data_IF_469778046638
#
_entry.id   IF_469778046638
#
_cell.length_a   1.000
_cell.length_b   1.000
_cell.length_c   1.000
_cell.angle_alpha   90.00
_cell.angle_beta   90.00
_cell.angle_gamma   90.00
#
_symmetry.space_group_name_H-M   'P 1'
#
loop_
_entity.id
_entity.type
_entity.pdbx_description
1 polymer ?
#
# COMPACT_ATOMS: atom_id res chain seq x y z
N UNK A 1 27.91 -57.03 44.40
CA UNK A 1 27.43 -55.41 44.35
C UNK A 1 28.00 -55.01 43.28
N UNK A 2 27.65 -55.07 41.97
CA UNK A 2 28.14 -54.22 40.99
C UNK A 2 26.89 -53.63 40.08
N UNK A 3 25.99 -52.49 40.65
CA UNK A 3 25.00 -52.05 39.35
C UNK A 3 24.99 -50.36 40.30
N UNK A 4 25.65 -49.53 40.24
CA UNK A 4 25.23 -48.19 40.58
C UNK A 4 26.19 -47.45 39.63
N UNK A 5 26.91 -47.68 38.66
CA UNK A 5 28.28 -46.47 37.89
C UNK A 5 27.88 -46.42 36.81
N UNK A 6 26.27 -46.76 36.10
CA UNK A 6 26.12 -46.53 34.87
C UNK A 6 24.98 -45.52 35.09
N UNK A 7 24.42 -44.75 35.69
CA UNK A 7 23.55 -43.56 35.76
C UNK A 7 24.09 -42.49 35.61
N UNK A 8 24.76 -42.62 36.44
CA UNK A 8 25.55 -40.72 36.35
C UNK A 8 26.50 -40.46 34.89
N UNK A 9 26.91 -41.21 34.01
CA UNK A 9 27.59 -40.80 32.85
C UNK A 9 26.12 -40.58 31.78
N UNK A 10 25.26 -41.38 31.99
CA UNK A 10 24.06 -40.92 31.12
C UNK A 10 23.55 -39.46 31.34
N UNK A 11 23.37 -39.26 32.27
CA UNK A 11 22.84 -37.81 32.56
C UNK A 11 23.82 -36.79 32.60
N UNK A 12 24.81 -37.10 32.44
CA UNK A 12 25.97 -35.93 32.10
C UNK A 12 26.08 -35.74 30.51
N UNK A 13 25.99 -37.14 29.99
CA UNK A 13 25.70 -37.13 28.05
C UNK A 13 24.73 -36.26 27.61
N UNK A 14 23.80 -36.44 28.77
CA UNK A 14 22.47 -35.94 28.04
C UNK A 14 21.91 -34.77 28.28
N UNK A 15 23.12 -34.10 29.35
CA UNK A 15 22.96 -32.75 29.86
C UNK A 15 23.69 -31.66 28.66
N UNK A 16 25.17 -32.48 27.99
CA UNK A 16 25.59 -31.60 26.90
C UNK A 16 25.04 -31.62 25.87
N UNK A 17 23.70 -32.43 25.14
CA UNK A 17 23.09 -32.16 24.09
C UNK A 17 21.82 -31.24 24.20
N UNK A 18 21.54 -30.75 25.67
CA UNK A 18 20.92 -29.69 25.94
C UNK A 18 21.42 -28.67 25.79
N UNK A 19 22.70 -28.54 25.30
CA UNK A 19 23.51 -26.85 25.79
C UNK A 19 23.99 -26.51 23.97
N UNK A 20 23.66 -27.48 23.03
CA UNK A 20 23.56 -27.15 22.13
C UNK A 20 22.15 -25.95 21.59
N UNK A 21 22.97 -24.92 22.05
CA UNK A 21 21.75 -23.95 21.64
C UNK A 21 22.19 -23.74 20.26
N UNK A 22 21.26 -23.59 19.70
CA UNK A 22 21.39 -23.70 17.77
C UNK A 22 21.31 -21.96 18.22
N UNK A 23 22.45 -21.25 17.64
CA UNK A 23 22.97 -20.05 17.35
C UNK A 23 22.41 -20.23 15.96
N UNK A 24 21.62 -18.66 16.94
CA UNK A 24 20.11 -18.19 15.48
C UNK A 24 21.26 -17.26 14.77
N UNK A 25 21.72 -17.36 13.74
CA UNK A 25 22.57 -16.10 12.76
C UNK A 25 21.68 -15.12 12.67
N UNK A 26 21.79 -14.03 13.16
CA UNK A 26 21.07 -12.74 12.41
C UNK A 26 21.67 -11.93 11.54
N UNK A 27 21.13 -11.76 10.62
CA UNK A 27 21.90 -10.48 9.33
C UNK A 27 22.31 -9.46 9.89
N UNK A 28 23.40 -8.89 8.97
CA UNK A 28 24.13 -7.63 10.06
C UNK A 28 22.82 -6.59 9.68
N UNK A 29 22.28 -6.24 10.26
CA UNK A 29 21.51 -4.78 9.89
C UNK A 29 21.98 -3.90 9.21
N UNK A 30 23.21 -3.41 9.46
CA UNK A 30 23.74 -2.70 8.20
C UNK A 30 24.60 -2.60 6.75
N UNK A 31 24.80 -4.22 7.11
CA UNK A 31 25.21 -4.93 5.62
C UNK A 31 23.55 -4.61 4.84
N UNK A 32 22.39 -5.38 5.70
CA UNK A 32 21.10 -5.20 4.81
C UNK A 32 20.91 -4.05 4.44
N UNK A 33 20.51 -2.82 5.22
CA UNK A 33 20.58 -1.93 4.89
C UNK A 33 21.14 -0.56 3.62
N UNK A 34 22.62 -1.06 4.06
CA UNK A 34 23.60 -0.58 2.33
C UNK A 34 23.02 -1.32 1.10
N UNK A 35 22.36 -2.79 1.47
CA UNK A 35 22.30 -3.28 -0.07
C UNK A 35 20.60 -2.62 -0.25
N UNK A 36 19.86 -2.88 0.55
CA UNK A 36 18.14 -2.37 0.13
C UNK A 36 18.69 -0.89 -0.25
N UNK A 37 19.29 -0.11 0.33
CA UNK A 37 19.50 1.07 -0.55
C UNK A 37 20.50 1.23 -1.91
N UNK A 38 20.48 -0.08 -2.53
CA UNK A 38 21.53 -0.20 -3.61
C UNK A 38 22.72 0.42 -3.90
N UNK A 39 23.47 0.41 -2.84
CA UNK A 39 25.00 0.31 -1.86
C UNK A 39 25.44 -1.14 -2.08
N UNK A 40 26.99 -0.83 -2.39
CA UNK A 40 27.54 -2.08 -2.44
C UNK A 40 28.93 -2.13 -1.28
N UNK A 41 28.29 -2.99 -0.05
CA UNK A 41 29.19 -3.38 0.74
C UNK A 41 30.77 -4.39 0.69
N UNK A 42 31.32 -3.38 1.31
CA UNK A 42 32.83 -4.38 1.54
C UNK A 42 33.85 -4.39 2.43
N UNK A 43 34.46 -4.65 3.04
CA UNK A 43 35.12 -5.14 3.95
C UNK A 43 36.68 -3.96 4.12
N UNK A 44 36.95 -2.75 5.04
CA UNK A 44 37.97 -2.17 5.08
C UNK A 44 39.03 -3.08 6.53
N UNK A 45 40.02 -3.11 5.89
CA UNK A 45 41.57 -3.27 6.91
C UNK A 45 41.23 -1.82 7.73
N UNK A 46 41.52 -1.99 9.08
CA UNK A 46 41.65 -0.28 9.71
C UNK A 46 42.88 -1.30 11.05
N UNK A 47 43.48 -0.19 11.47
CA UNK A 47 44.19 -0.33 12.83
C UNK A 47 43.53 -1.04 14.06
N UNK A 48 42.24 -0.72 14.05
CA UNK A 48 41.76 -1.17 14.93
C UNK A 48 40.57 -2.80 14.60
N UNK A 49 40.82 -3.25 13.38
CA UNK A 49 40.23 -4.59 12.86
C UNK A 49 39.59 -4.04 11.43
N UNK A 50 38.83 -5.13 11.11
CA UNK A 50 37.83 -5.34 9.58
C UNK A 50 36.82 -4.50 10.12
N UNK A 51 36.34 -3.45 9.20
CA UNK A 51 34.93 -2.79 9.34
C UNK A 51 34.41 -2.94 8.23
N UNK A 52 33.03 -3.15 8.00
CA UNK A 52 32.35 -3.02 7.13
C UNK A 52 32.03 -1.83 6.44
N UNK A 53 32.11 -1.62 5.28
CA UNK A 53 31.93 -0.15 4.48
C UNK A 53 30.90 -0.29 3.76
N UNK A 54 30.21 0.40 3.71
CA UNK A 54 28.83 1.02 2.53
C UNK A 54 29.39 2.10 0.96
N UNK A 55 29.11 1.57 -0.23
CA UNK A 55 30.38 1.86 -0.88
C UNK A 55 28.74 2.78 -1.83
N UNK A 56 28.52 4.33 -1.43
CA UNK A 56 27.71 4.68 -2.13
C UNK A 56 27.82 5.15 -3.49
N UNK A 57 28.46 5.68 -4.09
CA UNK A 57 29.54 5.98 -5.37
C UNK A 57 31.02 5.66 -4.90
N UNK A 58 31.42 6.04 -6.39
CA UNK A 58 32.60 6.12 -6.91
C UNK A 58 33.77 6.74 -5.70
N UNK A 59 33.21 8.33 -5.02
CA UNK A 59 34.05 8.41 -4.09
C UNK A 59 33.34 8.86 -3.09
N UNK A 60 31.92 8.25 -2.74
CA UNK A 60 31.56 8.38 -1.45
C UNK A 60 31.18 6.61 -0.67
N UNK A 61 31.92 6.56 0.16
CA UNK A 61 31.80 5.30 1.16
C UNK A 61 31.85 6.16 3.08
N UNK A 62 31.14 5.18 3.21
CA UNK A 62 30.65 5.46 5.17
C UNK A 62 31.32 4.16 5.64
N UNK A 63 31.01 4.27 6.76
CA UNK A 63 31.22 3.00 7.64
C UNK A 63 29.50 2.38 7.67
N UNK A 64 29.06 1.13 7.13
CA UNK A 64 28.29 0.79 7.40
C UNK A 64 27.16 0.74 8.61
N UNK A 65 27.35 0.97 10.08
CA UNK A 65 26.59 0.98 10.78
C UNK A 65 26.26 2.50 11.05
N UNK A 66 27.40 3.67 10.62
CA UNK A 66 27.14 5.09 10.81
C UNK A 66 26.09 5.42 9.62
N UNK A 67 25.93 4.70 8.50
CA UNK A 67 25.20 4.94 7.52
C UNK A 67 24.03 4.39 7.52
N UNK A 68 23.76 3.44 8.39
CA UNK A 68 22.33 3.03 9.16
C UNK A 68 21.93 3.67 9.95
N UNK A 69 23.29 4.61 10.97
CA UNK A 69 22.40 5.60 12.12
C UNK A 69 22.04 6.76 12.13
N UNK A 70 22.72 7.15 10.33
CA UNK A 70 22.33 8.18 10.34
C UNK A 70 23.03 9.23 10.31
N UNK A 71 24.66 8.83 10.98
CA UNK A 71 25.87 10.06 11.27
C UNK A 71 26.91 10.02 10.08
N UNK A 72 26.53 9.04 9.29
CA UNK A 72 27.43 9.77 7.70
C UNK A 72 26.45 8.97 6.49
N UNK A 73 26.73 10.03 5.35
CA UNK A 73 25.47 9.76 4.21
C UNK A 73 24.77 10.09 4.42
N UNK A 74 23.71 10.92 5.26
CA UNK A 74 22.47 11.32 5.46
C UNK A 74 21.62 12.05 4.08
N UNK A 75 21.98 12.37 2.99
CA UNK A 75 21.62 12.93 1.77
C UNK A 75 21.62 11.47 0.77
N UNK A 76 22.14 10.45 1.08
CA UNK A 76 22.00 8.95 0.27
C UNK A 76 20.89 8.25 1.81
N UNK A 77 20.41 8.52 2.75
CA UNK A 77 19.86 7.47 3.18
C UNK A 77 18.45 7.85 2.58
N UNK A 78 17.70 6.88 3.36
CA UNK A 78 16.20 6.48 2.95
C UNK A 78 15.47 7.37 3.20
N UNK A 79 15.18 7.84 4.24
CA UNK A 79 15.16 9.18 4.56
C UNK A 79 14.58 10.40 3.78
N UNK A 80 16.03 10.45 3.22
CA UNK A 80 16.38 11.78 2.46
C UNK A 80 15.74 11.01 0.94
N UNK A 81 15.95 9.94 0.67
CA UNK A 81 15.23 9.67 -0.78
C UNK A 81 13.90 9.72 -1.09
N UNK A 82 13.17 9.36 -0.01
CA UNK A 82 12.09 9.65 0.45
C UNK A 82 11.18 11.19 0.20
N UNK A 83 12.48 11.94 0.76
CA UNK A 83 11.85 13.52 0.95
C UNK A 83 11.80 13.53 1.99
N UNK A 84 12.00 12.62 3.67
CA UNK A 84 11.53 13.27 4.68
C UNK A 84 12.81 13.52 5.82
N UNK A 85 12.31 14.13 6.51
CA UNK A 85 13.99 14.81 7.28
C UNK A 85 14.46 13.29 7.98
N UNK A 86 15.33 13.78 8.43
CA UNK A 86 16.34 12.52 9.02
C UNK A 86 17.06 12.87 10.61
N UNK A 87 17.17 12.60 11.51
CA UNK A 87 17.62 12.30 12.92
C UNK A 87 17.96 11.44 13.49
N UNK A 88 19.16 10.96 13.75
CA UNK A 88 19.47 10.48 14.95
C UNK A 88 19.54 10.48 16.52
N UNK A 89 18.51 9.20 17.01
CA UNK A 89 18.03 9.47 18.44
C UNK A 89 18.61 8.32 19.36
N UNK A 90 18.56 8.25 20.86
CA UNK A 90 19.46 7.55 21.13
C UNK A 90 18.12 7.06 22.70
N UNK A 91 17.26 6.29 22.14
CA UNK A 91 15.83 6.05 22.75
C UNK A 91 15.29 4.09 22.14
N UNK A 92 16.16 3.60 23.77
CA UNK A 92 15.81 1.79 23.17
C UNK A 92 14.97 1.32 23.18
N UNK A 93 13.57 1.94 22.85
CA UNK A 93 12.31 1.34 23.13
C UNK A 93 12.18 1.61 21.40
N UNK A 94 12.70 3.16 20.60
CA UNK A 94 12.32 3.53 19.68
C UNK A 94 13.62 2.67 18.48
N UNK A 95 14.53 2.00 19.24
CA UNK A 95 15.56 1.88 17.99
C UNK A 95 15.28 -0.19 18.31
N UNK A 96 14.33 -0.45 19.04
CA UNK A 96 14.31 -1.91 18.98
C UNK A 96 14.58 -2.59 17.77
N UNK A 97 13.96 -1.67 17.00
CA UNK A 97 14.37 -3.23 15.66
C UNK A 97 15.94 -3.26 15.23
N UNK A 98 16.89 -2.55 16.13
CA UNK A 98 18.44 -3.13 15.78
C UNK A 98 19.16 -3.09 16.90
N UNK A 99 20.11 -3.63 17.61
CA UNK A 99 20.61 -4.03 18.30
C UNK A 99 21.28 -2.70 19.10
N UNK A 100 20.80 -1.69 18.54
CA UNK A 100 21.74 -0.76 19.35
C UNK A 100 20.82 0.40 20.06
N UNK A 101 21.30 1.05 21.07
CA UNK A 101 20.46 1.97 21.64
C UNK A 101 20.19 3.39 20.94
N UNK A 102 20.68 3.81 19.67
CA UNK A 102 20.98 4.35 19.03
C UNK A 102 20.61 4.54 17.74
N UNK A 103 19.89 4.85 16.92
CA UNK A 103 19.64 4.36 15.63
C UNK A 103 18.59 5.96 14.52
N UNK A 104 18.51 5.85 13.48
CA UNK A 104 17.89 6.44 12.12
C UNK A 104 16.90 6.54 12.33
N UNK A 105 15.80 7.27 12.82
CA UNK A 105 14.36 8.14 12.69
C UNK A 105 14.28 9.24 11.57
N UNK A 106 13.29 8.40 10.27
CA UNK A 106 12.93 9.30 9.49
C UNK A 106 11.60 10.17 10.03
N UNK A 107 11.51 11.87 9.80
CA UNK A 107 10.40 12.90 10.40
C UNK A 107 9.54 12.55 8.95
N UNK A 108 7.91 12.14 9.20
CA UNK A 108 7.35 12.33 7.79
C UNK A 108 6.59 13.43 8.41
N UNK A 109 6.27 13.74 7.04
CA UNK A 109 4.99 15.13 7.06
C UNK A 109 4.16 15.59 8.03
N UNK A 110 3.56 14.57 9.03
CA UNK A 110 2.83 14.83 10.03
C UNK A 110 3.56 15.14 11.06
N UNK A 111 4.97 15.03 10.87
CA UNK A 111 5.79 15.14 12.07
C UNK A 111 6.22 13.73 12.97
N UNK A 112 5.90 12.54 12.77
CA UNK A 112 5.75 11.55 13.32
C UNK A 112 7.54 10.95 13.21
N UNK A 113 7.94 10.29 14.08
CA UNK A 113 9.36 9.99 13.97
C UNK A 113 8.78 8.09 13.71
N UNK A 114 9.54 8.28 13.55
CA UNK A 114 9.83 6.21 12.71
C UNK A 114 10.91 5.58 12.33
N UNK A 115 11.31 5.22 13.29
CA UNK A 115 12.82 4.13 13.18
C UNK A 115 13.38 3.37 11.42
N UNK A 116 14.09 3.74 10.79
CA UNK A 116 14.35 3.77 9.04
C UNK A 116 14.34 2.50 8.99
N UNK A 117 14.60 1.64 9.48
CA UNK A 117 14.58 -0.24 9.07
C UNK A 117 13.23 -0.50 9.38
N UNK A 118 12.18 -0.05 10.51
CA UNK A 118 10.99 -0.40 10.63
C UNK A 118 10.18 0.29 9.56
N UNK A 119 10.57 1.86 9.33
CA UNK A 119 9.95 2.29 8.45
C UNK A 119 9.96 1.32 6.38
N UNK A 120 11.08 0.81 6.86
CA UNK A 120 11.77 0.15 4.83
C UNK A 120 11.01 -0.92 5.23
N UNK A 121 9.96 -1.47 6.63
CA UNK A 121 10.15 -3.34 6.79
C UNK A 121 11.02 -4.39 6.62
N UNK A 122 12.58 -3.50 6.99
CA UNK A 122 13.32 -4.62 7.21
C UNK A 122 13.41 -5.82 8.09
N UNK A 123 13.64 -6.72 7.22
CA UNK A 123 13.56 -7.98 8.69
C UNK A 123 15.23 -8.60 9.00
N UNK A 124 15.62 -8.62 9.94
CA UNK A 124 17.11 -9.13 10.33
C UNK A 124 17.08 -10.71 10.67
N UNK A 125 16.36 -11.36 10.71
CA UNK A 125 16.08 -12.99 11.15
C UNK A 125 16.41 -13.86 9.57
N UNK A 126 17.70 -14.62 9.73
CA UNK A 126 17.32 -15.52 8.99
C UNK A 126 16.42 -16.81 8.58
N UNK A 127 16.01 -17.09 7.93
CA UNK A 127 14.22 -18.07 7.52
C UNK A 127 15.56 -19.37 7.91
N UNK A 128 14.80 -20.01 8.85
CA UNK A 128 15.34 -21.35 8.71
C UNK A 128 14.52 -22.38 7.95
N UNK A 129 14.87 -22.83 6.56
CA UNK A 129 14.14 -23.90 5.59
C UNK A 129 13.47 -25.01 6.86
N UNK A 130 11.87 -25.13 6.02
CA UNK A 130 11.07 -26.14 6.62
C UNK A 130 10.49 -25.47 7.71
N UNK A 131 10.31 -24.49 8.51
CA UNK A 131 9.86 -24.41 9.47
C UNK A 131 8.11 -24.17 8.69
N UNK A 132 8.25 -23.97 7.49
CA UNK A 132 6.63 -23.73 7.03
C UNK A 132 6.21 -22.39 6.76
N UNK A 133 7.23 -21.53 6.92
CA UNK A 133 7.45 -19.90 6.77
C UNK A 133 8.31 -19.42 5.35
N UNK A 134 7.83 -19.09 4.24
CA UNK A 134 8.69 -18.26 3.46
C UNK A 134 8.88 -16.74 3.92
N UNK A 135 9.89 -16.79 4.65
CA UNK A 135 10.48 -15.65 4.86
C UNK A 135 11.87 -14.81 4.64
N UNK A 136 11.73 -13.38 4.38
CA UNK A 136 13.31 -13.08 3.69
C UNK A 136 14.36 -13.43 4.24
N UNK A 137 15.39 -13.78 2.93
CA UNK A 137 16.25 -14.88 2.99
C UNK A 137 16.50 -16.35 2.53
N UNK A 138 14.72 -16.56 2.80
CA UNK A 138 14.50 -18.16 2.17
C UNK A 138 14.22 -17.21 0.60
N UNK A 139 13.88 -17.90 -0.54
CA UNK A 139 13.55 -18.28 -1.79
C UNK A 139 13.04 -19.72 -1.84
N UNK A 140 12.66 -19.57 -3.45
CA UNK A 140 12.11 -21.04 -4.48
C UNK A 140 13.23 -21.84 -4.63
N UNK A 141 14.28 -21.27 -5.05
CA UNK A 141 15.80 -21.96 -4.81
C UNK A 141 16.14 -22.41 -3.43
N UNK A 142 16.40 -21.76 -3.11
CA UNK A 142 17.79 -21.93 -1.66
C UNK A 142 16.25 -22.66 -0.87
N UNK A 143 15.22 -22.80 -0.98
CA UNK A 143 13.84 -23.16 0.40
C UNK A 143 12.59 -23.63 -0.32
N UNK A 144 12.57 -24.33 -1.44
CA UNK A 144 11.78 -24.79 -2.19
C UNK A 144 10.63 -25.60 -1.11
N UNK A 145 10.96 -25.85 0.01
CA UNK A 145 9.66 -26.70 1.15
C UNK A 145 8.66 -25.47 1.98
N UNK A 146 9.25 -24.16 2.04
CA UNK A 146 8.07 -23.09 2.53
C UNK A 146 8.32 -22.17 1.47
N UNK A 147 8.60 -21.95 1.04
CA UNK A 147 8.76 -21.00 -0.57
C UNK A 147 8.59 -21.79 -1.74
N UNK A 148 7.09 -22.59 -2.05
CA UNK A 148 7.12 -23.14 -3.50
C UNK A 148 6.51 -21.68 -4.28
N UNK A 149 6.88 -22.52 -5.46
CA UNK A 149 6.46 -22.00 -7.10
C UNK A 149 5.29 -20.55 -6.84
N UNK A 150 5.21 -20.00 -7.33
CA UNK A 150 4.00 -18.78 -7.21
C UNK A 150 4.43 -18.35 -5.87
N UNK A 151 5.21 -18.19 -5.31
CA UNK A 151 5.17 -17.48 -3.75
C UNK A 151 5.99 -16.09 -3.79
N UNK A 152 5.51 -15.18 -3.00
CA UNK A 152 5.92 -13.81 -2.90
C UNK A 152 7.52 -13.83 -1.90
N UNK A 153 8.39 -14.16 -2.62
CA UNK A 153 9.75 -14.18 -1.74
C UNK A 153 10.78 -13.42 -2.17
N UNK A 154 10.72 -12.41 -3.49
CA UNK A 154 11.28 -11.52 -3.74
C UNK A 154 12.53 -12.27 -5.02
N UNK A 155 12.16 -13.55 -5.60
CA UNK A 155 12.90 -14.25 -6.77
C UNK A 155 11.86 -14.83 -7.32
N UNK A 156 11.87 -14.60 -8.58
CA UNK A 156 11.30 -14.82 -9.67
C UNK A 156 11.55 -16.27 -10.29
N UNK A 157 10.87 -17.60 -10.48
CA UNK A 157 11.65 -18.77 -10.53
C UNK A 157 11.52 -19.31 -11.66
N UNK A 158 10.40 -18.51 -12.62
CA UNK A 158 10.26 -18.78 -14.21
C UNK A 158 9.80 -20.29 -14.33
N UNK A 159 9.18 -20.68 -13.49
CA UNK A 159 8.73 -22.44 -13.28
C UNK A 159 7.21 -22.50 -14.33
N UNK A 160 7.64 -23.36 -15.29
CA UNK A 160 6.31 -23.36 -16.12
C UNK A 160 5.47 -24.61 -15.77
N UNK A 161 4.96 -24.20 -14.37
CA UNK A 161 3.92 -25.08 -13.54
C UNK A 161 1.92 -24.71 -13.61
N UNK A 162 1.41 -23.54 -13.89
CA UNK A 162 0.31 -23.34 -14.35
C UNK A 162 0.19 -21.85 -13.08
N UNK A 163 1.27 -21.46 -12.63
CA UNK A 163 0.97 -20.43 -11.47
C UNK A 163 2.50 -18.93 -11.77
N UNK A 164 1.15 -18.33 -11.70
CA UNK A 164 2.03 -17.05 -11.69
C UNK A 164 2.77 -16.49 -10.50
N UNK A 165 4.30 -16.41 -10.35
CA UNK A 165 5.03 -15.94 -9.54
C UNK A 165 5.42 -14.35 -9.49
N UNK A 166 4.19 -14.11 -8.10
CA UNK A 166 4.39 -12.77 -8.19
C UNK A 166 5.33 -11.61 -8.20
N UNK A 167 6.92 -12.37 -8.48
CA UNK A 167 7.98 -11.50 -8.05
C UNK A 167 8.41 -11.52 -9.32
N UNK A 168 7.82 -12.14 -10.75
CA UNK A 168 8.23 -11.97 -12.05
C UNK A 168 7.50 -10.97 -12.75
N UNK A 169 8.73 -10.21 -13.49
CA UNK A 169 8.05 -9.34 -14.94
C UNK A 169 7.33 -9.76 -16.00
N UNK A 170 6.82 -9.10 -16.91
CA UNK A 170 5.71 -10.05 -17.61
C UNK A 170 5.83 -10.66 -18.54
N UNK A 171 7.34 -11.13 -19.05
CA UNK A 171 8.05 -11.83 -20.27
C UNK A 171 8.95 -12.86 -19.56
N UNK A 172 8.82 -12.93 -17.94
CA UNK A 172 9.91 -13.80 -17.32
C UNK A 172 9.49 -15.27 -17.08
N UNK A 173 8.56 -14.98 -16.54
CA UNK A 173 7.27 -16.32 -15.93
C UNK A 173 6.27 -16.62 -17.39
N UNK A 174 6.35 -17.48 -18.01
CA UNK A 174 5.05 -18.02 -18.86
C UNK A 174 3.75 -18.32 -18.22
N UNK A 175 3.56 -18.27 -17.10
CA UNK A 175 2.36 -19.06 -16.54
C UNK A 175 1.66 -17.24 -15.77
N UNK A 176 2.99 -16.14 -15.73
CA UNK A 176 2.14 -15.06 -15.65
C UNK A 176 1.25 -14.21 -16.83
N UNK A 177 0.31 -14.07 -17.08
CA UNK A 177 -0.51 -14.19 -18.35
C UNK A 177 -0.92 -12.25 -18.43
N UNK A 178 0.03 -11.46 -19.22
CA UNK A 178 -0.89 -10.67 -19.18
C UNK A 178 -2.36 -10.02 -18.52
N UNK A 179 -2.33 -9.55 -17.12
CA UNK A 179 -3.56 -8.33 -16.85
C UNK A 179 -4.00 -9.43 -15.64
N UNK A 180 -3.73 -10.45 -15.14
CA UNK A 180 -3.60 -11.63 -13.80
C UNK A 180 -2.91 -10.50 -12.71
N UNK A 181 -3.72 -10.03 -11.97
CA UNK A 181 -3.93 -9.84 -10.40
C UNK A 181 -2.42 -9.33 -9.34
N UNK A 182 -2.70 -8.04 -9.70
CA UNK A 182 -2.45 -7.15 -8.15
C UNK A 182 -3.66 -8.03 -6.98
N UNK A 183 -4.28 -8.75 -6.33
CA UNK A 183 -4.36 -9.22 -5.60
C UNK A 183 -4.20 -8.12 -4.21
N UNK A 184 -5.07 -7.01 -3.33
CA UNK A 184 -4.90 -6.27 -2.41
C UNK A 184 -4.84 -4.53 -3.07
N UNK A 185 -5.02 -4.07 -3.82
CA UNK A 185 -4.89 -3.09 -4.19
C UNK A 185 -6.12 -2.10 -4.27
N UNK A 186 -7.41 -2.66 -3.55
CA UNK A 186 -8.44 -2.10 -3.75
C UNK A 186 -9.23 -1.69 -5.11
N UNK A 187 -8.81 -2.46 -6.28
CA UNK A 187 -9.58 -2.01 -7.41
C UNK A 187 -9.81 -3.81 -8.01
N UNK A 188 -11.23 -3.75 -8.03
CA UNK A 188 -11.10 -4.88 -8.90
C UNK A 188 -10.96 -4.49 -10.40
N UNK A 189 -10.28 -5.04 -10.83
CA UNK A 189 -9.71 -4.77 -12.62
C UNK A 189 -10.23 -5.99 -13.59
N UNK A 190 -10.18 -5.72 -14.55
CA UNK A 190 -10.56 -6.80 -16.02
C UNK A 190 -9.16 -7.91 -15.05
N UNK A 191 -9.12 -9.38 -15.11
CA UNK A 191 -8.82 -10.37 -15.17
C UNK A 191 -8.65 -10.70 -13.65
N UNK A 192 -9.30 -9.96 -12.42
CA UNK A 192 -9.63 -10.28 -11.48
C UNK A 192 -11.32 -10.67 -11.27
N UNK A 193 -11.23 -11.23 -10.69
CA UNK A 193 -12.65 -12.61 -10.08
C UNK A 193 -12.66 -12.33 -8.28
N UNK A 194 -14.21 -12.56 -8.16
CA UNK A 194 -14.37 -13.29 -6.38
C UNK A 194 -13.49 -14.64 -5.93
N UNK A 195 -13.27 -15.23 -7.26
CA UNK A 195 -12.48 -17.02 -7.04
C UNK A 195 -10.97 -16.53 -6.96
N UNK A 196 -10.33 -14.96 -7.93
CA UNK A 196 -9.14 -15.22 -7.69
C UNK A 196 -8.77 -14.34 -7.06
N UNK A 197 -9.22 -13.34 -6.39
CA UNK A 197 -9.38 -11.70 -5.88
C UNK A 197 -10.47 -11.39 -4.91
N UNK A 198 -11.31 -12.55 -3.61
CA UNK A 198 -11.82 -12.35 -3.19
C UNK A 198 -11.87 -11.11 -2.12
N UNK A 199 -10.68 -10.62 -1.89
CA UNK A 199 -10.27 -8.96 -1.34
C UNK A 199 -10.47 -7.80 -1.79
N UNK A 200 -10.28 -7.89 -3.27
CA UNK A 200 -10.99 -6.26 -4.42
C UNK A 200 -12.04 -6.35 -5.18
N UNK A 201 -12.75 -8.04 -5.14
CA UNK A 201 -13.62 -8.45 -5.50
C UNK A 201 -14.67 -8.90 -4.85
N UNK A 202 -15.40 -8.63 -3.87
CA UNK A 202 -16.56 -9.24 -2.94
C UNK A 202 -17.58 -9.39 -3.77
N UNK A 203 -18.50 -10.12 -3.16
CA UNK A 203 -20.02 -10.43 -3.29
C UNK A 203 -20.81 -9.18 -4.39
N UNK A 204 -21.07 -9.37 -5.67
CA UNK A 204 -22.05 -8.51 -5.65
C UNK A 204 -21.61 -7.30 -6.77
N UNK A 205 -20.24 -7.66 -6.95
CA UNK A 205 -19.76 -6.53 -8.11
C UNK A 205 -19.53 -7.58 -9.26
N UNK A 206 -19.28 -6.47 -10.97
CA UNK A 206 -19.51 -7.13 -11.80
C UNK A 206 -17.43 -7.64 -11.98
N UNK A 207 -17.55 -8.98 -12.36
CA UNK A 207 -15.91 -9.26 -12.41
C UNK A 207 -15.70 -10.80 -13.36
N UNK A 208 -16.72 -10.48 -13.92
CA UNK A 208 -17.21 -12.20 -14.68
C UNK A 208 -17.38 -13.32 -14.44
N UNK A 209 -17.92 -13.35 -12.85
CA UNK A 209 -18.27 -14.52 -12.38
C UNK A 209 -18.60 -14.33 -11.35
N UNK A 210 -19.66 -15.08 -11.79
CA UNK A 210 -21.01 -15.72 -10.98
C UNK A 210 -20.92 -16.44 -9.64
N UNK A 211 -21.08 -16.02 -8.45
CA UNK A 211 -21.04 -16.72 -7.59
C UNK A 211 -21.71 -17.13 -6.70
N UNK A 212 -23.04 -16.96 -6.83
CA UNK A 212 -24.19 -17.69 -6.33
C UNK A 212 -24.20 -17.63 -4.90
N UNK A 213 -23.81 -17.05 -4.41
CA UNK A 213 -23.99 -16.41 -2.73
C UNK A 213 -25.16 -16.10 -2.40
N UNK A 214 -26.05 -16.81 -1.74
CA UNK A 214 -27.27 -16.08 -0.93
C UNK A 214 -26.95 -15.22 0.12
N UNK A 215 -26.81 -13.70 -0.70
CA UNK A 215 -26.25 -13.05 1.14
C UNK A 215 -27.32 -11.94 1.03
N UNK A 216 -28.26 -11.61 0.14
CA UNK A 216 -29.19 -10.40 -0.08
C UNK A 216 -28.09 -9.66 -0.88
N UNK A 217 -27.28 -9.62 -2.03
CA UNK A 217 -26.83 -9.06 -2.92
C UNK A 217 -27.03 -9.72 -4.28
N UNK A 218 -27.21 -9.17 -5.06
CA UNK A 218 -26.89 -9.61 -6.67
C UNK A 218 -25.59 -9.42 -7.34
N UNK A 219 -25.27 -10.85 -7.51
CA UNK A 219 -23.91 -10.69 -8.43
C UNK A 219 -24.50 -10.24 -9.87
N UNK A 220 -23.96 -8.99 -10.26
CA UNK A 220 -24.25 -8.75 -11.87
C UNK A 220 -23.81 -9.64 -12.89
N UNK A 221 -22.73 -10.64 -12.73
CA UNK A 221 -22.80 -11.37 -13.51
C UNK A 221 -23.42 -13.29 -13.48
N UNK A 222 -24.27 -13.23 -12.61
CA UNK A 222 -25.49 -14.33 -12.29
C UNK A 222 -26.58 -13.96 -13.23
N UNK A 223 -27.41 -15.17 -14.06
CA UNK A 223 -28.78 -14.46 -14.20
C UNK A 223 -29.69 -14.95 -13.27
N UNK A 224 -31.01 -14.73 -13.35
CA UNK A 224 -31.92 -14.72 -12.65
C UNK A 224 -32.06 -16.15 -11.89
N UNK A 225 -31.54 -17.04 -12.08
CA UNK A 225 -31.64 -18.86 -12.14
C UNK A 225 -30.46 -19.07 -11.31
N UNK A 226 -29.12 -18.29 -11.32
CA UNK A 226 -28.26 -19.01 -10.80
C UNK A 226 -28.03 -17.90 -9.31
N UNK A 227 -28.38 -16.88 -8.97
CA UNK A 227 -27.95 -16.25 -8.22
C UNK A 227 -29.73 -15.90 -7.34
N UNK A 228 -29.87 -16.32 -6.38
CA UNK A 228 -31.50 -15.94 -5.54
C UNK A 228 -31.80 -14.85 -5.55
N UNK A 229 -30.95 -13.85 -5.18
CA UNK A 229 -30.78 -12.74 -4.70
C UNK A 229 -31.07 -11.09 -5.98
N UNK A 230 -30.43 -11.85 -7.33
CA UNK A 230 -30.86 -11.16 -8.15
C UNK A 230 -32.54 -11.01 -8.65
N UNK A 231 -33.10 -10.11 -8.66
CA UNK A 231 -34.55 -9.67 -8.76
C UNK A 231 -34.75 -8.27 -9.91
N UNK A 232 -33.34 -8.16 -10.59
CA UNK A 232 -33.96 -7.08 -11.75
C UNK A 232 -35.12 -7.57 -13.05
N UNK A 233 -36.34 -6.45 -12.88
CA UNK A 233 -37.20 -6.55 -13.89
C UNK A 233 -38.67 -6.34 -13.43
N UNK A 234 -38.80 -6.05 -12.23
CA UNK A 234 -40.20 -5.99 -11.30
C UNK A 234 -40.67 -4.70 -11.52
N UNK A 235 -39.62 -3.53 -12.28
CA UNK A 235 -40.24 -1.93 -12.26
C UNK A 235 -40.07 -1.43 -10.49
N UNK A 236 -39.67 -2.14 -10.26
CA UNK A 236 -39.27 -1.44 -8.64
C UNK A 236 -37.91 -1.30 -8.10
N UNK A 237 -37.16 -0.46 -7.97
CA UNK A 237 -35.85 -0.08 -7.58
C UNK A 237 -35.88 -0.30 -6.09
N UNK A 238 -35.26 -1.33 -5.74
CA UNK A 238 -35.75 -2.22 -4.38
C UNK A 238 -34.17 -1.60 -3.78
N UNK A 239 -34.29 -1.80 -1.76
CA UNK A 239 -33.02 -1.43 -1.04
C UNK A 239 -31.95 -2.62 -1.63
N UNK A 240 -30.98 -2.41 -2.16
CA UNK A 240 -29.79 -2.54 -2.80
C UNK A 240 -29.76 -3.22 -4.16
N UNK A 241 -30.41 -2.57 -4.98
CA UNK A 241 -30.92 -2.34 -6.26
C UNK A 241 -29.58 -0.92 -6.68
N UNK A 242 -28.87 -0.88 -7.29
CA UNK A 242 -28.09 0.35 -7.98
C UNK A 242 -28.36 0.55 -9.63
N UNK A 243 -28.20 1.98 -9.66
CA UNK A 243 -28.57 2.12 -11.32
C UNK A 243 -26.87 1.19 -12.31
N UNK A 244 -26.16 0.91 -11.74
CA UNK A 244 -24.73 0.16 -12.50
C UNK A 244 -25.66 -1.23 -12.39
N UNK A 245 -26.34 -2.13 -11.80
CA UNK A 245 -26.47 -3.38 -11.44
C UNK A 245 -27.79 -3.31 -11.53
N UNK A 246 -28.53 -2.75 -11.64
CA UNK A 246 -30.13 -2.86 -12.59
C UNK A 246 -30.77 -1.83 -13.15
N UNK A 247 -29.96 -1.31 -14.34
CA UNK A 247 -30.20 -0.13 -15.11
C UNK A 247 -31.51 -0.10 -15.36
N UNK A 248 -32.42 -0.81 -15.59
CA UNK A 248 -33.83 -1.21 -15.81
C UNK A 248 -34.58 -0.82 -15.36
N UNK A 249 -34.87 -1.05 -13.94
CA UNK A 249 -35.54 -0.50 -12.60
C UNK A 249 -34.85 0.65 -12.27
N UNK A 250 -33.93 0.88 -11.61
CA UNK A 250 -33.00 1.93 -11.07
C UNK A 250 -32.39 2.71 -12.08
N UNK A 251 -33.52 3.76 -13.02
CA UNK A 251 -33.10 4.95 -13.57
C UNK A 251 -32.07 6.09 -12.62
N UNK A 252 -30.85 6.49 -12.89
CA UNK A 252 -30.58 8.07 -12.48
C UNK A 252 -31.61 9.09 -13.08
N UNK A 253 -31.57 9.76 -12.73
CA UNK A 253 -32.69 10.88 -13.29
C UNK A 253 -31.29 11.79 -14.40
N UNK A 254 -31.73 11.92 -15.34
CA UNK A 254 -31.52 12.16 -16.02
C UNK A 254 -31.34 14.07 -15.54
N UNK A 255 -30.60 14.79 -15.26
CA UNK A 255 -30.65 16.35 -15.34
C UNK A 255 -30.34 16.60 -16.41
N UNK A 256 -32.01 16.93 -17.39
CA UNK A 256 -31.74 17.74 -18.83
C UNK A 256 -31.39 18.79 -19.01
N UNK A 257 -29.74 18.74 -19.14
CA UNK A 257 -29.17 19.97 -19.13
C UNK A 257 -29.49 20.84 -20.14
N UNK A 258 -30.57 21.07 -20.83
CA UNK A 258 -31.21 21.92 -21.34
C UNK A 258 -32.03 22.77 -20.39
N UNK A 259 -32.80 21.97 -19.34
CA UNK A 259 -33.73 22.76 -18.79
C UNK A 259 -32.96 23.57 -17.74
N UNK A 260 -31.26 23.43 -17.36
CA UNK A 260 -30.74 23.90 -16.51
C UNK A 260 -30.06 25.09 -16.98
N UNK A 261 -29.67 25.26 -18.41
CA UNK A 261 -29.61 26.25 -19.39
C UNK A 261 -30.71 27.31 -19.53
N UNK A 262 -32.14 26.39 -19.60
CA UNK A 262 -33.36 27.47 -20.04
C UNK A 262 -33.65 28.42 -18.23
N UNK A 263 -33.26 27.39 -17.20
CA UNK A 263 -33.37 28.06 -16.06
C UNK A 263 -32.13 29.76 -15.62
N UNK A 264 -30.76 29.29 -16.16
CA UNK A 264 -29.82 30.35 -15.85
C UNK A 264 -30.30 31.17 -17.37
N UNK A 265 -30.52 31.05 -18.44
CA UNK A 265 -30.63 32.27 -18.92
C UNK A 265 -31.85 33.24 -18.81
N UNK A 266 -33.10 32.66 -18.05
CA UNK A 266 -34.13 32.93 -17.61
C UNK A 266 -33.64 33.91 -16.12
N UNK A 267 -33.10 33.67 -15.44
CA UNK A 267 -32.62 34.54 -14.24
C UNK A 267 -31.58 35.83 -14.59
N UNK A 268 -30.60 35.41 -15.77
CA UNK A 268 -29.85 36.42 -16.20
C UNK A 268 -31.21 37.80 -17.25
N UNK A 269 -32.02 37.12 -17.37
CA UNK A 269 -33.04 38.05 -17.92
C UNK A 269 -33.89 39.08 -16.82
N UNK A 270 -34.31 38.21 -15.66
CA UNK A 270 -34.93 39.30 -14.65
C UNK A 270 -33.72 40.01 -14.10
N UNK A 271 -32.82 39.33 -14.16
CA UNK A 271 -31.76 40.43 -13.50
C UNK A 271 -31.42 41.39 -14.15
N UNK A 272 -31.34 41.60 -15.78
CA UNK A 272 -31.25 42.53 -16.58
C UNK A 272 -32.80 43.89 -16.24
N UNK A 273 -34.07 42.91 -16.26
CA UNK A 273 -34.89 43.65 -16.72
C UNK A 273 -35.08 44.56 -14.54
N UNK A 274 -34.33 43.61 -13.77
CA UNK A 274 -34.21 44.36 -12.55
C UNK A 274 -33.41 45.80 -12.21
N UNK A 275 -32.06 45.64 -13.08
CA UNK A 275 -31.15 46.19 -13.20
C UNK A 275 -32.08 47.77 -13.85
N UNK A 276 -32.53 47.56 -15.24
CA UNK A 276 -33.03 48.37 -15.95
C UNK A 276 -34.16 49.24 -15.16
N UNK A 277 -35.15 48.69 -14.34
CA UNK A 277 -36.16 49.45 -13.83
C UNK A 277 -35.64 50.16 -12.52
N UNK A 278 -34.28 49.51 -11.89
CA UNK A 278 -33.84 50.68 -11.07
C UNK A 278 -32.65 52.06 -11.75
N UNK A 279 -32.26 51.38 -12.54
CA UNK A 279 -31.59 52.74 -13.43
C UNK A 279 -32.95 53.67 -14.19
N UNK A 280 -34.05 53.45 -14.02
CA UNK A 280 -34.78 54.28 -14.35
C UNK A 280 -35.78 54.81 -13.58
N UNK A 281 -35.75 54.26 -12.08
CA UNK A 281 -36.01 54.44 -10.82
C UNK A 281 -35.27 55.65 -10.32
N UNK A 282 -34.23 55.83 -10.47
CA UNK A 282 -33.28 56.54 -9.94
C UNK A 282 -33.00 57.97 -10.90
N UNK A 283 -32.57 58.08 -12.53
CA UNK A 283 -33.10 58.73 -13.15
C UNK A 283 -34.46 59.36 -12.61
N UNK A 284 -35.47 58.93 -12.84
CA UNK A 284 -37.05 59.47 -12.35
C UNK A 284 -37.05 60.14 -10.83
N UNK A 285 -36.01 59.74 -10.18
CA UNK A 285 -36.17 60.57 -8.80
C UNK A 285 -34.84 61.86 -9.27
N UNK A 286 -34.19 61.55 -9.83
CA UNK A 286 -33.30 62.97 -10.23
C UNK A 286 -33.71 63.71 -10.62
N UNK A 287 -35.03 63.37 -12.19
CA UNK A 287 -35.72 64.45 -12.92
C UNK A 287 -36.88 65.41 -11.52
N UNK A 288 -37.69 64.33 -10.70
CA UNK A 288 -38.25 64.75 -10.02
C UNK A 288 -37.72 66.08 -8.82
N UNK A 289 -36.72 65.65 -8.20
CA UNK A 289 -35.97 67.12 -7.18
C UNK A 289 -35.83 67.71 -8.43
N UNK A 290 -34.66 68.06 -9.88
CA UNK A 290 -34.75 68.58 -10.27
C UNK A 290 -36.05 69.77 -10.19
N UNK A 291 -37.06 69.03 -10.80
CA UNK A 291 -38.71 69.58 -10.99
C UNK A 291 -39.16 70.63 -10.07
N UNK A 292 -38.61 69.88 -8.70
CA UNK A 292 -38.92 70.37 -7.17
C UNK A 292 -38.27 71.87 -7.22
N UNK A 293 -37.34 71.69 -7.50
CA UNK A 293 -36.02 72.75 -7.12
C UNK A 293 -36.09 74.39 -8.00
N UNK A 294 -36.82 73.66 -9.26
CA UNK A 294 -37.15 74.85 -10.02
C UNK A 294 -38.78 75.36 -9.57
N UNK A 295 -39.35 74.43 -9.13
CA UNK A 295 -40.52 75.44 -8.35
C UNK A 295 -40.72 75.83 -7.38
N UNK A 296 -39.88 75.73 -6.55
CA UNK A 296 -39.81 76.52 -5.22
C UNK A 296 -38.78 77.81 -5.40
N UNK A 297 -38.10 78.61 -7.19
CA UNK A 297 -37.54 78.98 -7.12
C UNK A 297 -38.18 80.22 -7.95
N UNK A 298 -39.54 80.30 -8.21
CA UNK A 298 -40.18 81.39 -9.30
C UNK A 298 -41.09 81.85 -7.88
#
# INVERSE_FOLDING_TARGET
MMKRRTQSLACFSLFLIILSVTALALKNPAAIYCKEMGYTMYIEETEAGEIGMCRISETISCPAWEFLTGTCGEEYSYCKKMGYGIKTVNDTNKCSNIPLSRCAVCVLEDGKEVEVTKLMGLNFQEGVCGDGKCVLGEDYVRCPQDCPSGSLDYYCDGVVDGKCDPDCTEETDPDCIRGILICGDGICKRGENRETCPIDCPSGVSDNFCDGIKDKKCDPDCSEEEDFDCHCGDGICNFGETSGDCPQDCREPEIDFNMVLLLISAAFLIGVAILIIHRKRKRSEELLKTLKMLKEGY
#
